data_IF_227141494538
#
_entry.id   IF_227141494538
#
_cell.length_a   1.000
_cell.length_b   1.000
_cell.length_c   1.000
_cell.angle_alpha   90.00
_cell.angle_beta   90.00
_cell.angle_gamma   90.00
#
_symmetry.space_group_name_H-M   'P 1'
#
loop_
_entity.id
_entity.type
_entity.pdbx_description
1 polymer ?
#
# COMPACT_ATOMS: atom_id res chain seq x y z
N UNK A 1 1.91 -2.50 -22.23
CA UNK A 1 1.78 -2.30 -20.80
C UNK A 1 0.45 -2.96 -20.31
N UNK A 2 -1.11 -2.72 -20.85
CA UNK A 2 -2.08 -2.76 -20.88
C UNK A 2 -2.45 -4.64 -20.72
N UNK A 3 -1.64 -4.99 -21.63
CA UNK A 3 -1.57 -6.74 -22.24
C UNK A 3 -0.86 -7.26 -20.96
N UNK A 4 0.35 -6.88 -20.18
CA UNK A 4 0.50 -7.08 -19.08
C UNK A 4 -0.73 -7.34 -17.78
N UNK A 5 -1.52 -6.36 -17.49
CA UNK A 5 -2.14 -6.06 -16.81
C UNK A 5 -3.49 -7.01 -16.38
N UNK A 6 -3.63 -7.44 -17.89
CA UNK A 6 -4.78 -7.93 -18.02
C UNK A 6 -4.28 -9.83 -18.11
N UNK A 7 -3.17 -9.78 -18.57
CA UNK A 7 -2.85 -11.56 -17.87
C UNK A 7 -2.50 -11.43 -16.47
N UNK A 8 -2.49 -10.70 -15.56
CA UNK A 8 -2.25 -10.27 -14.28
C UNK A 8 -3.96 -10.92 -14.00
N UNK A 9 -4.77 -10.13 -13.81
CA UNK A 9 -6.03 -10.23 -13.63
C UNK A 9 -6.96 -11.31 -14.23
N UNK A 10 -6.53 -12.26 -14.84
CA UNK A 10 -7.03 -13.41 -15.26
C UNK A 10 -7.05 -14.10 -13.54
N UNK A 11 -8.24 -14.32 -13.50
CA UNK A 11 -8.37 -16.21 -12.17
C UNK A 11 -7.49 -17.22 -12.66
N UNK A 12 -7.63 -17.51 -13.87
CA UNK A 12 -7.19 -18.86 -14.00
C UNK A 12 -6.23 -18.71 -15.47
N UNK A 13 -5.54 -18.48 -15.06
CA UNK A 13 -3.90 -18.75 -15.90
C UNK A 13 -2.34 -19.37 -15.24
N UNK A 14 -2.24 -20.53 -15.97
CA UNK A 14 -1.23 -21.42 -15.80
C UNK A 14 0.31 -20.18 -16.28
N UNK A 15 1.01 -20.21 -15.36
CA UNK A 15 2.16 -19.45 -15.68
C UNK A 15 1.94 -18.04 -15.68
N UNK A 16 1.09 -17.68 -14.88
CA UNK A 16 0.82 -16.10 -14.89
C UNK A 16 1.68 -15.14 -14.40
N UNK A 17 2.15 -15.38 -13.70
CA UNK A 17 3.46 -14.37 -13.21
C UNK A 17 4.42 -14.22 -14.19
N UNK A 18 4.85 -15.35 -14.63
CA UNK A 18 6.08 -15.47 -15.63
C UNK A 18 5.67 -14.68 -17.05
N UNK A 19 4.39 -15.34 -17.46
CA UNK A 19 3.99 -14.51 -18.80
C UNK A 19 3.62 -12.97 -18.49
N UNK A 20 2.66 -12.83 -17.14
CA UNK A 20 2.78 -11.10 -16.90
C UNK A 20 4.26 -10.66 -17.19
N UNK A 21 5.08 -11.20 -16.31
CA UNK A 21 6.47 -10.23 -16.14
C UNK A 21 7.68 -10.26 -17.50
N UNK A 22 7.03 -11.25 -18.44
CA UNK A 22 7.36 -11.45 -19.73
C UNK A 22 6.52 -10.01 -20.51
N UNK A 23 5.64 -9.23 -20.34
CA UNK A 23 5.12 -8.59 -21.02
C UNK A 23 5.33 -7.44 -20.53
N UNK A 24 5.32 -7.45 -19.22
CA UNK A 24 5.81 -6.27 -18.18
C UNK A 24 6.82 -5.54 -19.26
N UNK A 25 8.12 -6.44 -19.18
CA UNK A 25 9.58 -6.07 -19.57
C UNK A 25 9.50 -5.82 -20.68
N UNK A 26 9.17 -6.16 -21.51
CA UNK A 26 8.87 -6.19 -22.95
C UNK A 26 8.04 -4.86 -23.13
N UNK A 27 7.34 -4.05 -22.15
CA UNK A 27 6.73 -3.13 -22.53
C UNK A 27 7.44 -2.27 -21.94
N UNK A 28 8.53 -2.23 -21.13
CA UNK A 28 9.63 -1.36 -20.70
C UNK A 28 10.75 -1.05 -21.43
N UNK A 29 11.06 -2.32 -22.42
CA UNK A 29 11.92 -2.09 -23.36
C UNK A 29 11.79 -1.18 -24.55
N UNK A 30 10.08 -1.56 -24.64
CA UNK A 30 9.66 -0.58 -25.79
C UNK A 30 9.85 1.06 -25.35
N UNK A 31 9.16 1.26 -23.99
CA UNK A 31 9.11 2.24 -23.59
C UNK A 31 10.42 3.46 -23.31
N UNK A 32 11.68 2.39 -23.63
CA UNK A 32 12.74 3.11 -22.89
C UNK A 32 13.47 3.12 -24.51
N UNK A 33 13.28 2.08 -25.40
CA UNK A 33 13.57 2.73 -26.70
C UNK A 33 12.83 3.99 -27.65
N UNK A 34 11.12 3.78 -27.64
CA UNK A 34 10.46 4.79 -27.48
C UNK A 34 11.36 6.62 -27.17
N UNK A 35 11.78 6.60 -26.11
CA UNK A 35 12.46 7.76 -25.28
C UNK A 35 13.81 8.34 -25.79
N UNK A 36 15.00 6.92 -26.17
CA UNK A 36 16.10 7.12 -26.80
C UNK A 36 15.49 7.84 -28.33
N UNK A 37 14.65 6.65 -28.99
CA UNK A 37 14.46 7.29 -30.29
C UNK A 37 13.77 8.59 -30.02
N UNK A 38 12.97 9.48 -29.41
CA UNK A 38 12.45 10.45 -29.26
C UNK A 38 13.81 11.46 -28.62
N UNK A 39 14.84 11.20 -28.29
CA UNK A 39 15.99 12.03 -27.76
C UNK A 39 16.58 12.14 -29.08
N UNK A 40 16.58 11.45 -30.30
CA UNK A 40 17.44 11.70 -31.52
C UNK A 40 18.62 10.43 -31.44
N UNK A 41 18.49 9.63 -30.70
CA UNK A 41 19.44 8.82 -30.61
C UNK A 41 19.26 7.29 -31.15
N UNK A 42 20.35 6.31 -31.61
CA UNK A 42 20.10 5.38 -32.20
C UNK A 42 19.51 4.29 -31.36
N UNK A 43 18.39 3.60 -31.42
CA UNK A 43 17.88 2.49 -31.09
C UNK A 43 18.22 1.48 -31.10
N UNK A 44 19.64 0.97 -32.47
CA UNK A 44 19.79 -0.30 -32.76
C UNK A 44 21.68 -0.06 -32.42
N UNK A 45 22.28 -0.98 -31.99
CA UNK A 45 23.76 -1.43 -32.40
C UNK A 45 24.09 -1.07 -33.51
N UNK A 46 25.95 -0.94 -33.84
CA UNK A 46 26.15 -0.64 -34.76
C UNK A 46 25.78 -1.86 -35.84
N UNK A 47 25.83 -1.84 -36.75
CA UNK A 47 25.61 -3.13 -38.06
C UNK A 47 26.69 -4.02 -37.94
N UNK A 48 26.88 -5.43 -37.74
CA UNK A 48 27.88 -6.57 -38.33
C UNK A 48 27.57 -6.66 -39.62
N UNK A 49 28.88 -7.04 -39.98
CA UNK A 49 28.74 -7.74 -41.30
C UNK A 49 28.26 -9.14 -41.77
N UNK A 50 27.36 -9.22 -42.19
CA UNK A 50 26.66 -10.70 -42.13
C UNK A 50 25.50 -11.02 -40.70
N UNK A 51 25.30 -10.10 -39.44
CA UNK A 51 24.67 -10.63 -38.73
C UNK A 51 23.43 -9.88 -39.05
N UNK A 52 22.36 -9.97 -38.48
CA UNK A 52 20.67 -9.70 -38.32
C UNK A 52 21.05 -8.23 -37.51
N UNK A 53 20.21 -7.20 -37.78
CA UNK A 53 20.41 -5.67 -36.80
C UNK A 53 19.82 -6.32 -35.88
N UNK A 54 20.65 -5.98 -34.56
CA UNK A 54 20.24 -5.88 -33.17
C UNK A 54 19.94 -4.63 -32.14
N UNK A 55 18.32 -4.45 -31.60
CA UNK A 55 18.05 -3.54 -31.14
C UNK A 55 18.68 -3.33 -29.95
N UNK A 56 18.80 -2.21 -29.42
CA UNK A 56 19.81 -1.94 -27.71
C UNK A 56 18.54 -2.96 -26.69
N UNK A 57 19.21 -3.93 -26.17
CA UNK A 57 18.81 -4.64 -24.59
C UNK A 57 17.96 -3.67 -23.94
N UNK A 58 17.02 -3.73 -23.21
CA UNK A 58 16.31 -2.91 -21.74
C UNK A 58 17.73 -2.39 -21.11
N UNK A 59 18.66 -3.09 -20.50
CA UNK A 59 19.57 -2.22 -19.60
C UNK A 59 20.15 -1.32 -20.45
N UNK A 60 20.61 -1.48 -21.89
CA UNK A 60 21.23 -0.59 -22.45
C UNK A 60 20.52 1.02 -22.65
N UNK A 61 19.20 0.40 -23.31
CA UNK A 61 18.40 1.32 -23.77
C UNK A 61 17.92 2.34 -22.48
N UNK A 62 17.76 2.08 -21.35
CA UNK A 62 17.97 2.37 -20.09
C UNK A 62 19.03 3.33 -19.46
N UNK A 63 19.95 3.00 -19.92
CA UNK A 63 21.73 3.56 -19.60
C UNK A 63 21.17 5.01 -20.19
N UNK A 64 21.05 4.77 -21.53
CA UNK A 64 20.66 5.98 -22.79
C UNK A 64 19.88 6.76 -22.51
N UNK A 65 18.48 6.16 -22.32
CA UNK A 65 17.20 7.41 -21.77
C UNK A 65 17.42 7.96 -20.94
N UNK A 66 18.09 7.34 -19.19
CA UNK A 66 18.23 8.46 -18.04
C UNK A 66 19.07 9.61 -18.65
N UNK A 67 19.90 9.49 -19.19
CA UNK A 67 21.38 10.64 -19.70
C UNK A 67 20.52 11.59 -20.39
N UNK A 68 19.32 11.00 -21.11
CA UNK A 68 18.76 12.23 -22.42
C UNK A 68 18.04 13.10 -21.67
N UNK A 69 17.79 14.26 -22.06
CA UNK A 69 17.53 15.50 -21.31
C UNK A 69 15.23 14.81 -21.31
N UNK A 70 15.08 14.44 -21.89
CA UNK A 70 13.99 13.96 -21.58
C UNK A 70 13.44 13.18 -20.51
N UNK A 71 14.68 12.92 -19.67
CA UNK A 71 14.35 12.05 -18.23
C UNK A 71 13.52 12.75 -17.51
N UNK A 72 12.39 12.40 -16.77
CA UNK A 72 11.82 13.83 -15.69
C UNK A 72 13.20 13.85 -14.45
N UNK A 73 13.51 14.70 -14.00
CA UNK A 73 14.21 15.10 -12.81
C UNK A 73 14.02 14.69 -11.58
N UNK A 74 13.06 14.42 -11.37
CA UNK A 74 11.60 13.90 -10.47
C UNK A 74 11.87 12.20 -9.84
N UNK A 75 11.80 11.77 -11.18
CA UNK A 75 12.10 10.42 -10.81
C UNK A 75 13.85 9.97 -10.87
N UNK A 76 13.94 9.51 -9.77
CA UNK A 76 15.57 9.00 -9.64
C UNK A 76 15.64 7.63 -10.20
N UNK A 77 16.29 7.69 -11.55
CA UNK A 77 17.02 6.27 -12.04
C UNK A 77 17.48 5.39 -12.11
N UNK A 78 18.04 5.44 -10.61
CA UNK A 78 19.00 4.36 -9.94
C UNK A 78 17.52 3.50 -9.45
N UNK A 79 17.12 4.20 -9.07
CA UNK A 79 15.53 2.73 -8.16
C UNK A 79 14.71 2.50 -8.91
N UNK A 80 14.52 2.87 -10.01
CA UNK A 80 14.00 2.11 -11.23
C UNK A 80 14.72 1.33 -12.20
N UNK A 81 15.79 2.18 -12.15
CA UNK A 81 16.96 0.91 -12.81
C UNK A 81 16.93 -0.76 -12.29
N UNK A 82 16.89 -0.18 -10.67
CA UNK A 82 17.19 -1.54 -9.89
C UNK A 82 15.88 -2.56 -9.79
N UNK A 83 14.53 -1.75 -10.18
CA UNK A 83 13.49 -1.92 -10.07
C UNK A 83 13.20 -3.05 -11.00
N UNK A 84 13.64 -2.43 -12.41
CA UNK A 84 13.80 -3.32 -13.78
C UNK A 84 14.78 -4.34 -13.78
N UNK A 85 15.88 -4.13 -12.97
CA UNK A 85 16.70 -5.13 -12.93
C UNK A 85 16.64 -6.54 -11.74
N UNK A 86 16.09 -6.58 -11.41
CA UNK A 86 15.14 -7.20 -10.54
C UNK A 86 14.50 -8.64 -11.25
N UNK A 87 13.25 -7.02 -11.71
CA UNK A 87 12.41 -7.93 -12.46
C UNK A 87 13.18 -8.31 -13.73
N UNK A 88 13.74 -8.32 -14.28
CA UNK A 88 14.54 -9.28 -15.50
C UNK A 88 15.17 -10.18 -14.78
N UNK A 89 15.76 -10.26 -13.94
CA UNK A 89 16.64 -11.59 -13.28
C UNK A 89 15.33 -12.16 -12.80
N UNK A 90 14.29 -11.91 -12.61
CA UNK A 90 13.39 -12.54 -12.23
C UNK A 90 12.77 -13.53 -13.71
N UNK A 91 12.43 -12.77 -14.67
CA UNK A 91 12.28 -13.42 -16.00
C UNK A 91 13.50 -14.16 -16.35
N UNK A 92 14.47 -14.24 -16.85
CA UNK A 92 15.43 -14.71 -16.65
C UNK A 92 15.48 -16.04 -15.92
N UNK A 93 15.03 -16.53 -14.96
CA UNK A 93 14.79 -17.15 -13.86
C UNK A 93 13.87 -18.02 -13.84
N UNK A 94 13.21 -17.56 -14.54
CA UNK A 94 11.61 -17.91 -14.69
C UNK A 94 10.73 -19.49 -15.00
N UNK A 95 11.98 -19.73 -15.50
CA UNK A 95 11.88 -20.91 -16.62
C UNK A 95 12.44 -22.00 -15.19
N UNK A 96 12.97 -21.46 -14.48
CA UNK A 96 13.50 -22.43 -13.34
C UNK A 96 12.99 -22.08 -12.16
N UNK A 97 11.77 -21.18 -11.87
CA UNK A 97 11.27 -20.95 -11.26
C UNK A 97 9.75 -21.13 -10.46
N UNK A 98 9.42 -22.10 -11.66
CA UNK A 98 7.52 -22.45 -12.28
C UNK A 98 6.70 -23.13 -10.96
N UNK A 99 7.71 -23.42 -9.76
CA UNK A 99 6.61 -23.89 -8.45
C UNK A 99 6.60 -22.57 -6.97
N UNK A 100 7.24 -22.05 -6.51
CA UNK A 100 8.01 -21.18 -6.04
C UNK A 100 6.37 -19.69 -5.77
N UNK A 101 5.06 -20.32 -5.56
CA UNK A 101 4.20 -19.49 -5.10
C UNK A 101 4.22 -18.66 -3.77
N UNK A 102 5.22 -18.69 -3.14
CA UNK A 102 6.05 -17.47 -2.36
C UNK A 102 6.78 -16.74 -3.22
N UNK A 103 7.34 -16.40 -4.15
CA UNK A 103 7.67 -15.22 -4.39
C UNK A 103 7.01 -14.57 -5.55
N UNK A 104 5.11 -14.79 -5.56
CA UNK A 104 4.07 -14.09 -5.98
C UNK A 104 4.06 -13.15 -5.57
N UNK A 105 3.59 -12.62 -4.31
CA UNK A 105 3.54 -11.61 -4.15
C UNK A 105 4.62 -10.70 -3.94
N UNK A 106 6.00 -11.03 -3.75
CA UNK A 106 7.04 -10.15 -3.92
C UNK A 106 7.01 -9.40 -5.40
N UNK A 107 7.14 -10.62 -6.33
CA UNK A 107 6.77 -9.87 -7.48
C UNK A 107 5.26 -8.87 -7.92
N UNK A 108 4.15 -9.40 -7.30
CA UNK A 108 3.61 -8.24 -7.15
C UNK A 108 3.81 -7.24 -6.79
N UNK A 109 4.83 -6.64 -5.44
CA UNK A 109 5.07 -5.63 -5.49
C UNK A 109 5.94 -5.08 -6.08
N UNK A 110 6.90 -5.40 -6.61
CA UNK A 110 8.18 -4.92 -7.69
C UNK A 110 7.06 -5.01 -9.05
N UNK A 111 6.07 -5.10 -9.33
CA UNK A 111 5.72 -5.36 -10.71
C UNK A 111 4.57 -3.77 -10.85
N UNK A 112 4.02 -3.91 -9.37
CA UNK A 112 3.30 -2.65 -9.01
C UNK A 112 3.84 -1.10 -9.04
N UNK A 113 4.99 -1.55 -8.59
CA UNK A 113 6.22 -0.11 -8.61
C UNK A 113 6.63 -0.05 -10.00
N UNK A 114 6.97 -1.14 -10.48
CA UNK A 114 7.11 -0.87 -12.24
C UNK A 114 6.13 -0.20 -13.47
N UNK A 115 5.17 -0.39 -12.73
CA UNK A 115 3.81 -0.34 -13.49
C UNK A 115 3.77 1.05 -13.64
N UNK A 116 3.79 1.91 -12.12
CA UNK A 116 3.77 3.55 -11.51
C UNK A 116 4.72 4.41 -11.96
N UNK A 117 5.98 3.50 -12.00
CA UNK A 117 7.16 3.97 -12.86
C UNK A 117 7.25 4.26 -13.95
N UNK A 118 6.68 3.29 -14.82
CA UNK A 118 5.96 3.25 -16.47
C UNK A 118 5.02 4.34 -16.62
N UNK A 119 3.75 4.10 -15.99
CA UNK A 119 2.90 5.38 -15.87
C UNK A 119 3.29 7.19 -15.45
N UNK A 120 4.13 6.77 -14.76
CA UNK A 120 4.84 8.57 -14.27
C UNK A 120 5.45 8.97 -15.53
N UNK A 121 6.67 7.23 -15.89
CA UNK A 121 7.66 8.03 -17.26
C UNK A 121 6.70 8.47 -18.73
N UNK A 122 6.32 7.90 -18.75
CA UNK A 122 5.22 7.59 -19.88
C UNK A 122 4.28 9.05 -19.81
N UNK A 123 3.51 9.39 -18.87
CA UNK A 123 2.98 10.77 -18.93
C UNK A 123 3.81 11.74 -18.97
N UNK A 124 5.17 11.61 -18.37
CA UNK A 124 6.05 12.67 -18.42
C UNK A 124 6.60 13.31 -19.49
N UNK A 125 7.05 12.07 -20.45
CA UNK A 125 7.26 12.46 -21.57
C UNK A 125 6.65 12.37 -22.96
N UNK A 126 5.88 11.79 -22.76
CA UNK A 126 4.67 11.33 -24.16
C UNK A 126 3.24 11.80 -23.95
N UNK A 127 2.97 12.37 -22.68
CA UNK A 127 1.63 13.16 -22.12
C UNK A 127 0.34 11.75 -22.28
N UNK A 128 0.94 10.82 -22.09
CA UNK A 128 -0.10 9.92 -22.24
C UNK A 128 -0.49 8.89 -20.66
N UNK A 129 -1.17 9.21 -20.60
CA UNK A 129 -1.18 8.17 -19.61
C UNK A 129 -2.15 6.98 -19.29
N UNK A 130 -1.30 5.81 -19.31
CA UNK A 130 -2.12 4.19 -19.10
C UNK A 130 -3.41 4.31 -18.86
N UNK A 131 -3.66 5.14 -17.65
CA UNK A 131 -5.13 4.89 -17.41
C UNK A 131 -6.39 5.19 -18.27
N UNK A 132 -6.00 5.71 -19.16
CA UNK A 132 -6.81 6.02 -20.40
C UNK A 132 -6.92 4.90 -21.46
N UNK A 133 -6.61 4.05 -21.37
CA UNK A 133 -6.52 2.85 -22.40
C UNK A 133 -6.47 1.71 -21.77
N UNK A 134 -6.84 1.62 -19.82
CA UNK A 134 -7.47 0.73 -18.96
C UNK A 134 -9.40 1.09 -18.42
N UNK A 135 -9.92 -0.28 -18.92
CA UNK A 135 -10.63 -0.07 -18.08
C UNK A 135 -10.68 -0.54 -16.58
N UNK A 136 -11.18 0.81 -15.54
CA UNK A 136 -10.82 0.39 -14.13
C UNK A 136 -11.88 -0.30 -13.17
N UNK A 137 -12.84 -0.76 -14.27
CA UNK A 137 -13.88 -1.63 -13.61
C UNK A 137 -13.40 -3.37 -13.61
N UNK A 138 -12.00 -3.80 -12.57
CA UNK A 138 -12.24 -5.17 -12.46
C UNK A 138 -12.67 -5.91 -11.04
N UNK A 139 -13.27 -6.52 -11.17
CA UNK A 139 -13.92 -7.06 -9.91
C UNK A 139 -12.59 -7.34 -9.51
N UNK A 140 -12.36 -7.69 -7.61
CA UNK A 140 -11.64 -7.92 -7.07
C UNK A 140 -11.98 -9.60 -6.79
N UNK A 141 -11.17 -10.32 -7.28
CA UNK A 141 -11.31 -11.62 -6.81
C UNK A 141 -10.39 -12.12 -6.08
N UNK A 142 -9.30 -11.92 -5.55
CA UNK A 142 -8.84 -11.98 -4.51
C UNK A 142 -9.24 -12.04 -2.75
N UNK A 143 -9.49 -12.83 -2.53
CA UNK A 143 -9.82 -13.32 -1.03
C UNK A 143 -8.39 -13.49 -0.16
N UNK A 144 -7.68 -13.76 -0.93
CA UNK A 144 -6.39 -13.79 0.22
C UNK A 144 -5.37 -12.55 0.43
N UNK A 145 -5.25 -12.62 2.22
CA UNK A 145 -4.69 -11.32 2.34
C UNK A 145 -3.12 -11.65 1.49
N UNK A 146 -2.85 -10.30 1.19
CA UNK A 146 -1.36 -10.43 0.16
C UNK A 146 -0.28 -10.59 1.32
N UNK A 147 0.50 -11.52 1.14
CA UNK A 147 1.77 -11.63 2.13
C UNK A 147 2.76 -10.13 2.37
N UNK A 148 2.48 -10.07 3.48
CA UNK A 148 3.32 -8.64 3.58
C UNK A 148 4.67 -8.96 2.94
N UNK A 149 5.36 -8.21 1.65
CA UNK A 149 6.57 -8.56 1.14
C UNK A 149 8.26 -8.29 2.43
N UNK A 150 7.51 -7.61 3.35
CA UNK A 150 8.68 -7.00 4.28
C UNK A 150 8.53 -8.50 5.51
N UNK A 151 7.41 -9.02 5.58
CA UNK A 151 7.48 -10.68 6.17
C UNK A 151 8.10 -11.28 5.67
N UNK A 152 8.04 -11.28 4.75
CA UNK A 152 8.31 -12.49 3.63
C UNK A 152 9.72 -12.30 3.56
N UNK A 153 10.70 -11.03 3.40
CA UNK A 153 12.00 -10.93 4.20
C UNK A 153 12.09 -11.05 5.13
N UNK A 154 11.68 -10.74 6.23
CA UNK A 154 11.94 -11.34 7.55
C UNK A 154 12.10 -12.81 7.90
N UNK A 155 11.04 -13.60 7.32
CA UNK A 155 10.91 -15.32 7.60
C UNK A 155 12.26 -15.66 7.28
N UNK A 156 13.19 -16.01 7.83
CA UNK A 156 14.30 -16.78 8.40
C UNK A 156 13.99 -18.22 8.22
N UNK A 157 14.88 -19.40 7.96
CA UNK A 157 14.72 -20.18 7.56
C UNK A 157 13.80 -21.52 8.12
N UNK A 158 12.50 -21.50 8.43
CA UNK A 158 11.92 -22.29 9.14
C UNK A 158 10.07 -22.96 8.80
N UNK A 159 9.82 -21.55 7.61
CA UNK A 159 8.31 -21.93 6.63
C UNK A 159 8.42 -21.87 5.64
N UNK A 160 8.80 -23.27 5.85
CA UNK A 160 8.65 -24.15 4.67
C UNK A 160 9.80 -24.23 3.57
N UNK A 161 10.82 -25.03 2.86
CA UNK A 161 11.96 -25.23 2.38
C UNK A 161 11.83 -24.11 0.88
N UNK A 162 12.36 -23.32 1.24
CA UNK A 162 12.85 -21.92 0.31
C UNK A 162 13.64 -22.71 -0.93
N UNK A 163 13.87 -22.80 -1.87
CA UNK A 163 14.74 -23.48 -3.34
C UNK A 163 16.12 -22.73 -2.76
N UNK A 164 16.89 -23.04 -3.29
CA UNK A 164 18.30 -22.21 -3.23
C UNK A 164 18.23 -20.90 -4.20
N UNK A 165 17.60 -21.24 -5.22
CA UNK A 165 17.50 -20.22 -6.43
C UNK A 165 16.59 -18.59 -5.48
N UNK A 166 15.70 -19.00 -4.78
CA UNK A 166 14.99 -17.77 -4.17
C UNK A 166 15.55 -17.69 -2.81
N UNK A 167 16.12 -18.19 -2.42
CA UNK A 167 17.61 -17.77 -1.30
C UNK A 167 18.24 -17.04 -1.92
N UNK A 168 19.03 -17.69 -2.79
CA UNK A 168 19.93 -16.71 -3.78
C UNK A 168 19.12 -15.02 -4.45
N UNK A 169 17.62 -14.94 -4.64
CA UNK A 169 17.23 -13.90 -5.33
C UNK A 169 16.80 -12.96 -4.15
N UNK A 170 16.60 -13.56 -2.82
CA UNK A 170 16.46 -12.49 -1.90
C UNK A 170 17.63 -12.14 -0.83
N UNK A 171 18.61 -12.95 -1.06
CA UNK A 171 19.81 -12.01 -0.52
C UNK A 171 20.22 -10.77 -1.90
N UNK A 172 20.13 -11.25 -3.15
CA UNK A 172 20.03 -10.15 -3.96
C UNK A 172 19.25 -9.07 -3.97
N UNK A 173 17.92 -9.27 -3.38
CA UNK A 173 17.21 -7.89 -3.13
C UNK A 173 17.37 -7.41 -2.41
N UNK A 174 17.88 -8.05 -1.08
CA UNK A 174 18.56 -7.39 0.02
C UNK A 174 19.85 -6.36 -0.31
N UNK A 175 19.85 -6.58 -0.88
CA UNK A 175 22.28 -6.39 -1.38
C UNK A 175 21.15 -4.79 -2.33
N UNK A 176 20.88 -4.89 -3.26
CA UNK A 176 20.77 -4.08 -3.70
C UNK A 176 19.40 -2.75 -2.98
N UNK A 177 18.70 -3.42 -2.11
CA UNK A 177 18.03 -1.95 -1.12
C UNK A 177 18.94 -1.74 -0.72
N UNK A 178 19.77 -1.98 0.12
CA UNK A 178 20.75 -1.63 1.42
C UNK A 178 21.90 -0.59 0.27
N UNK A 179 22.09 -1.17 -0.49
CA UNK A 179 22.86 -0.14 -2.06
C UNK A 179 22.36 1.14 -2.46
N UNK A 180 21.18 1.17 -2.51
CA UNK A 180 20.26 2.29 -2.39
C UNK A 180 19.87 3.29 -1.44
N UNK A 181 19.68 2.69 -0.54
CA UNK A 181 19.55 3.26 1.38
C UNK A 181 20.91 3.86 1.66
N UNK A 182 22.12 3.33 1.11
CA UNK A 182 23.48 3.93 1.69
C UNK A 182 23.43 5.01 0.61
N UNK A 183 23.03 4.98 -0.34
CA UNK A 183 23.11 6.45 -1.38
C UNK A 183 22.73 7.12 -1.27
N UNK A 184 21.63 6.76 -0.24
CA UNK A 184 20.11 7.85 0.39
C UNK A 184 19.31 7.89 -0.59
N UNK A 185 19.20 7.11 -1.43
CA UNK A 185 17.72 6.79 -2.68
C UNK A 185 16.45 6.65 -2.39
N UNK A 186 15.45 7.28 -2.30
CA UNK A 186 14.15 6.55 -1.57
C UNK A 186 14.25 5.46 -2.61
N UNK A 187 13.71 4.11 -1.91
CA UNK A 187 13.29 3.03 -1.71
C UNK A 187 12.08 2.80 -2.24
N UNK A 188 11.61 3.20 -2.45
CA UNK A 188 9.74 3.44 -2.55
C UNK A 188 9.64 3.19 -4.25
N UNK A 189 10.79 4.10 -4.99
CA UNK A 189 10.91 3.44 -6.11
C UNK A 189 11.55 2.29 -6.75
N UNK A 190 11.86 1.03 -5.78
CA UNK A 190 12.33 0.05 -6.13
C UNK A 190 11.16 -1.02 -5.58
N UNK A 191 10.53 -0.85 -4.50
CA UNK A 191 9.43 -1.81 -4.05
C UNK A 191 8.58 -1.38 -2.90
N UNK A 192 7.17 -0.97 -3.77
CA UNK A 192 6.64 -0.43 -2.65
C UNK A 192 5.73 -1.93 -1.83
N UNK A 193 5.40 -1.86 -0.50
CA UNK A 193 4.80 -2.62 0.45
C UNK A 193 3.15 -1.84 0.22
N UNK A 194 2.26 -2.97 0.22
CA UNK A 194 0.64 -2.31 -0.32
C UNK A 194 0.44 -3.24 0.90
N UNK A 195 -0.67 -2.48 1.60
CA UNK A 195 -1.35 -2.99 2.52
C UNK A 195 -3.09 -3.24 1.78
N UNK A 196 -3.61 -3.97 1.21
CA UNK A 196 -4.86 -4.20 0.91
C UNK A 196 -5.92 -4.29 2.24
N UNK A 197 -6.74 -3.44 2.77
CA UNK A 197 -7.45 -3.28 3.35
C UNK A 197 -8.88 -3.47 3.00
N UNK A 198 -9.90 -4.77 3.47
CA UNK A 198 -10.99 -5.08 2.70
C UNK A 198 -11.67 -4.28 3.64
N UNK A 199 -12.69 -2.92 3.32
CA UNK A 199 -13.52 -2.35 4.02
C UNK A 199 -14.74 -2.36 4.07
N UNK A 200 -16.14 -3.41 4.49
CA UNK A 200 -17.06 -2.99 3.98
C UNK A 200 -17.65 -2.41 4.84
N UNK A 201 -17.68 -0.62 3.99
CA UNK A 201 -18.74 1.15 4.28
C UNK A 201 -20.22 0.67 3.97
N UNK A 202 -20.98 0.66 4.99
CA UNK A 202 -22.47 0.90 5.25
C UNK A 202 -22.84 2.32 5.44
N UNK A 203 -21.28 2.88 4.60
CA UNK A 203 -21.88 4.87 4.27
C UNK A 203 -21.11 4.67 3.33
N UNK A 204 -22.12 5.03 1.79
CA UNK A 204 -21.32 5.44 0.53
C UNK A 204 -20.23 7.01 0.81
N UNK A 205 -20.89 8.03 1.70
CA UNK A 205 -19.96 9.21 1.91
C UNK A 205 -18.86 9.00 1.67
N UNK A 206 -17.66 8.41 1.64
CA UNK A 206 -16.05 8.52 1.75
C UNK A 206 -15.49 7.25 1.05
N UNK A 207 -16.27 6.78 -0.13
CA UNK A 207 -14.65 5.99 -0.74
C UNK A 207 -14.45 6.10 -2.04
N UNK A 208 -13.45 6.11 -2.42
CA UNK A 208 -12.48 6.73 -3.52
C UNK A 208 -12.59 5.34 -4.68
N UNK A 209 -13.24 3.91 -4.07
CA UNK A 209 -13.68 2.71 -5.26
C UNK A 209 -14.89 2.24 -3.79
N UNK A 210 -16.16 1.96 -4.84
CA UNK A 210 -17.15 1.38 -4.12
C UNK A 210 -17.16 -0.14 -4.71
N UNK A 211 -16.92 -1.11 -3.53
CA UNK A 211 -17.60 -2.31 -4.18
C UNK A 211 -18.88 -3.15 -3.27
N UNK A 212 -20.34 -2.77 -3.54
CA UNK A 212 -21.03 -3.39 -3.09
C UNK A 212 -21.45 -4.71 -2.76
N UNK A 213 -20.83 -5.67 -1.55
CA UNK A 213 -21.56 -6.93 -0.93
C UNK A 213 -22.46 -6.80 -0.06
N UNK A 214 -23.94 -6.57 -0.56
CA UNK A 214 -25.48 -7.39 0.66
C UNK A 214 -25.40 -8.38 0.92
N UNK A 215 -24.89 -9.00 2.10
CA UNK A 215 -25.39 -9.82 2.77
C UNK A 215 -25.79 -8.97 4.09
N UNK A 216 -27.08 -9.47 4.61
CA UNK A 216 -27.89 -9.90 5.63
C UNK A 216 -26.91 -10.59 6.57
N UNK A 217 -27.14 -9.53 8.25
CA UNK A 217 -25.95 -10.60 9.00
C UNK A 217 -24.53 -10.66 9.29
N UNK A 218 -24.01 -10.10 10.05
CA UNK A 218 -23.09 -10.40 10.89
C UNK A 218 -22.77 -9.14 11.49
N UNK A 219 -23.33 -9.11 13.37
CA UNK A 219 -23.24 -8.43 14.32
C UNK A 219 -21.76 -9.51 14.69
N UNK A 220 -20.79 -7.82 15.02
CA UNK A 220 -19.68 -8.13 15.91
C UNK A 220 -18.35 -8.06 14.57
N UNK A 221 -18.23 -6.73 14.09
CA UNK A 221 -17.06 -6.39 13.93
C UNK A 221 -15.76 -5.63 14.11
N UNK A 222 -14.49 -5.67 14.86
CA UNK A 222 -13.71 -5.25 15.79
C UNK A 222 -13.10 -4.17 14.66
N UNK A 223 -13.01 -3.41 15.72
CA UNK A 223 -12.57 -2.30 15.68
C UNK A 223 -10.84 -2.11 15.37
N UNK A 224 -10.47 -1.97 14.19
CA UNK A 224 -9.13 -1.74 13.97
C UNK A 224 -8.62 0.13 13.48
N UNK A 225 -7.40 -0.33 14.81
CA UNK A 225 -6.72 1.52 14.94
C UNK A 225 -6.23 1.49 13.71
N UNK A 226 -6.58 2.81 12.99
CA UNK A 226 -5.53 3.76 12.36
C UNK A 226 -5.04 4.64 12.84
N UNK A 227 -3.85 4.57 12.54
CA UNK A 227 -2.86 5.65 13.25
C UNK A 227 -3.30 6.99 12.34
N UNK A 228 -4.57 7.91 13.34
CA UNK A 228 -5.07 8.78 12.38
C UNK A 228 -3.80 10.67 13.68
N UNK A 229 -3.57 11.59 12.63
CA UNK A 229 -3.35 12.61 13.45
C UNK A 229 -4.47 12.59 14.80
N UNK A 230 -4.06 12.73 15.87
CA UNK A 230 -4.40 12.82 17.24
C UNK A 230 -5.19 14.19 17.01
N UNK A 231 -4.97 15.49 16.78
CA UNK A 231 -5.80 16.77 16.25
C UNK A 231 -6.87 16.52 15.50
N UNK A 232 -6.43 15.55 14.43
CA UNK A 232 -7.89 15.08 13.67
C UNK A 232 -8.94 14.20 14.15
N UNK A 233 -8.34 13.00 14.60
CA UNK A 233 -9.41 11.70 15.16
C UNK A 233 -9.63 12.36 16.60
N UNK A 234 -9.37 13.17 17.40
CA UNK A 234 -9.67 13.52 18.88
C UNK A 234 -9.78 15.13 18.92
N UNK A 235 -10.98 15.69 18.72
CA UNK A 235 -10.37 17.29 18.29
C UNK A 235 -10.90 18.12 19.36
N UNK A 236 -11.82 17.08 20.55
CA UNK A 236 -12.44 17.79 21.55
C UNK A 236 -11.68 17.55 23.27
N UNK A 237 -11.75 19.03 23.94
CA UNK A 237 -11.80 18.74 25.14
C UNK A 237 -12.69 18.72 26.05
N UNK A 238 -12.61 18.19 27.39
CA UNK A 238 -14.54 17.94 28.08
C UNK A 238 -15.08 19.33 27.68
N UNK A 239 -14.50 20.25 27.86
CA UNK A 239 -15.36 21.66 27.60
C UNK A 239 -15.93 21.47 26.47
N UNK A 240 -15.52 21.49 25.57
CA UNK A 240 -16.27 21.39 23.88
C UNK A 240 -16.84 19.94 23.67
N UNK A 241 -17.01 18.98 25.30
CA UNK A 241 -18.35 17.83 24.48
C UNK A 241 -19.01 18.25 25.14
N UNK A 242 -19.43 19.01 26.28
CA UNK A 242 -20.45 19.00 27.17
C UNK A 242 -21.30 20.01 26.02
N UNK A 243 -20.94 20.66 25.75
CA UNK A 243 -22.32 21.55 24.83
C UNK A 243 -22.63 21.07 23.35
N UNK A 244 -22.19 19.99 23.31
CA UNK A 244 -22.43 19.04 22.01
C UNK A 244 -23.15 17.60 22.25
N UNK A 245 -23.36 17.18 23.60
CA UNK A 245 -24.26 16.40 24.10
C UNK A 245 -25.87 16.41 23.56
N UNK A 246 -26.18 15.64 23.60
CA UNK A 246 -28.27 15.68 23.31
C UNK A 246 -28.98 16.51 24.43
N UNK A 247 -28.25 16.10 25.41
CA UNK A 247 -29.05 16.75 27.02
C UNK A 247 -28.41 17.68 27.21
N UNK A 248 -29.26 18.58 27.23
CA UNK A 248 -29.19 20.11 27.66
C UNK A 248 -29.01 20.19 28.87
N UNK A 249 -28.00 20.38 29.98
CA UNK A 249 -27.37 20.87 31.07
C UNK A 249 -26.84 19.78 31.65
N UNK A 250 -25.93 18.54 30.98
CA UNK A 250 -25.38 17.35 31.55
C UNK A 250 -24.19 18.20 32.42
N UNK A 251 -23.96 17.79 33.76
CA UNK A 251 -22.87 18.09 34.61
C UNK A 251 -21.42 17.89 33.79
N UNK A 252 -20.47 18.38 34.93
CA UNK A 252 -18.62 17.81 34.15
C UNK A 252 -18.85 16.13 35.01
N UNK A 253 -19.35 16.58 36.38
CA UNK A 253 -19.57 15.08 36.86
C UNK A 253 -20.04 13.98 36.82
N UNK A 254 -21.37 14.25 35.57
CA UNK A 254 -21.40 13.31 35.16
C UNK A 254 -20.66 12.33 34.22
N UNK A 255 -20.29 13.73 33.11
CA UNK A 255 -19.19 13.03 32.22
C UNK A 255 -18.12 12.29 32.59
N UNK A 256 -17.35 12.57 33.89
CA UNK A 256 -16.81 12.03 34.59
C UNK A 256 -16.92 10.31 34.63
N UNK A 257 -17.86 10.76 35.45
CA UNK A 257 -18.62 9.26 36.07
C UNK A 257 -18.97 8.30 35.54
N UNK A 258 -18.87 8.59 33.87
CA UNK A 258 -19.21 7.77 32.81
C UNK A 258 -17.88 7.45 32.24
N UNK A 259 -17.28 8.18 31.86
CA UNK A 259 -15.78 7.88 31.42
C UNK A 259 -15.22 7.06 32.18
N UNK A 260 -15.52 7.45 33.14
CA UNK A 260 -14.40 6.10 34.27
C UNK A 260 -14.82 4.87 34.26
N UNK A 261 -16.28 4.88 34.67
CA UNK A 261 -17.00 3.40 35.02
C UNK A 261 -16.95 2.66 33.36
N UNK A 262 -16.89 3.58 32.39
CA UNK A 262 -17.43 2.70 31.28
C UNK A 262 -15.52 2.57 30.47
N UNK A 263 -14.53 3.01 31.66
CA UNK A 263 -13.09 2.74 30.71
C UNK A 263 -12.74 3.17 29.57
N UNK A 264 -13.47 4.87 29.54
CA UNK A 264 -13.58 5.46 27.69
C UNK A 264 -12.03 5.89 27.76
N UNK A 265 -11.54 6.49 29.17
CA UNK A 265 -9.91 6.95 28.68
C UNK A 265 -9.31 5.73 28.12
N UNK A 266 -8.86 4.60 28.49
CA UNK A 266 -8.16 3.42 28.26
C UNK A 266 -8.78 2.92 26.74
N UNK A 267 -9.75 3.41 25.82
CA UNK A 267 -10.03 2.81 24.58
C UNK A 267 -9.68 4.06 23.97
N UNK A 268 -8.58 3.60 22.66
CA UNK A 268 -7.93 4.38 22.39
C UNK A 268 -9.17 5.07 20.89
N UNK A 269 -10.28 4.52 20.66
CA UNK A 269 -11.23 4.73 20.26
C UNK A 269 -12.19 5.96 20.28
N UNK A 270 -11.86 5.99 21.97
CA UNK A 270 -12.81 7.48 22.07
C UNK A 270 -11.99 8.15 22.88
N UNK A 271 -10.66 8.01 23.32
CA UNK A 271 -9.73 9.22 23.89
C UNK A 271 -8.26 9.09 23.61
N UNK A 272 -8.05 9.79 23.32
CA UNK A 272 -6.26 10.38 23.28
C UNK A 272 -5.57 11.12 23.88
N UNK A 273 -4.53 10.48 25.09
CA UNK A 273 -3.70 11.45 26.10
C UNK A 273 -2.57 11.45 25.31
N UNK A 274 -2.08 12.56 25.74
CA UNK A 274 -0.68 13.46 25.57
C UNK A 274 0.14 13.01 27.09
N UNK A 275 1.28 11.73 26.14
CA UNK A 275 2.36 11.47 27.38
C UNK A 275 2.89 13.02 28.22
N UNK A 276 3.07 13.78 27.59
CA UNK A 276 3.98 14.96 28.13
C UNK A 276 3.13 15.79 28.22
N UNK A 277 1.76 16.23 28.07
CA UNK A 277 0.87 17.69 28.50
C UNK A 277 0.00 17.32 29.58
N UNK A 278 -0.29 15.83 29.78
CA UNK A 278 -1.11 15.05 30.22
C UNK A 278 -2.74 15.72 29.80
N UNK A 279 -2.49 15.95 28.66
CA UNK A 279 -4.32 16.51 27.94
C UNK A 279 -4.86 15.29 27.74
N UNK A 280 -6.08 15.30 27.80
CA UNK A 280 -7.11 14.45 27.66
C UNK A 280 -8.15 15.02 26.27
N UNK A 281 -7.94 14.22 25.30
CA UNK A 281 -8.95 14.67 24.23
C UNK A 281 -9.71 13.64 23.84
N UNK A 282 -10.64 13.89 23.11
CA UNK A 282 -12.04 13.20 22.95
C UNK A 282 -12.35 13.07 21.33
N UNK A 283 -12.99 11.69 20.89
CA UNK A 283 -13.44 11.49 19.55
C UNK A 283 -14.25 11.80 19.67
N UNK A 284 -15.28 12.42 18.50
CA UNK A 284 -16.69 12.10 18.16
C UNK A 284 -17.64 10.96 18.18
N UNK A 285 -16.93 9.67 18.87
CA UNK A 285 -17.58 8.41 18.73
C UNK A 285 -18.07 8.66 20.39
N UNK A 286 -16.61 9.58 21.36
CA UNK A 286 -17.05 9.27 22.83
C UNK A 286 -18.79 9.85 22.96
N UNK A 287 -18.77 11.12 22.24
CA UNK A 287 -19.87 12.14 22.23
C UNK A 287 -21.17 10.82 21.74
N UNK A 288 -21.15 10.27 21.13
CA UNK A 288 -22.13 9.13 20.24
C UNK A 288 -22.44 8.31 21.33
N UNK A 289 -21.57 7.86 22.13
CA UNK A 289 -21.47 6.51 23.40
C UNK A 289 -22.17 6.71 24.17
N UNK A 290 -21.88 8.25 24.56
CA UNK A 290 -22.61 8.75 25.99
C UNK A 290 -24.07 9.23 25.73
N UNK A 291 -24.58 9.80 24.20
CA UNK A 291 -25.80 10.06 23.95
C UNK A 291 -26.27 8.45 23.69
N UNK A 292 -26.16 7.60 23.22
CA UNK A 292 -26.76 6.39 23.61
C UNK A 292 -27.28 5.69 25.28
N UNK A 293 -26.59 5.71 25.90
CA UNK A 293 -26.75 5.93 27.17
C UNK A 293 -28.07 5.95 27.72
N UNK A 294 -28.68 5.33 28.58
CA UNK A 294 -30.24 5.43 29.23
C UNK A 294 -29.75 6.44 30.58
N UNK A 295 -30.80 7.10 30.80
CA UNK A 295 -30.46 7.90 32.61
C UNK A 295 -30.52 7.06 33.79
N UNK A 296 -30.95 6.04 33.58
CA UNK A 296 -31.11 4.64 34.62
C UNK A 296 -29.57 3.93 34.42
N UNK A 297 -28.60 4.00 33.38
CA UNK A 297 -27.50 3.82 33.43
C UNK A 297 -26.57 4.60 33.67
N UNK A 298 -26.75 5.87 33.36
CA UNK A 298 -26.15 7.39 34.06
C UNK A 298 -26.37 7.61 35.80
N UNK A 299 -27.41 7.41 35.68
CA UNK A 299 -27.52 7.57 37.21
C UNK A 299 -26.54 6.10 38.16
N UNK A 300 -26.88 5.06 36.99
CA UNK A 300 -25.99 3.98 37.97
C UNK A 300 -24.56 3.75 38.27
N UNK A 301 -23.68 4.63 36.86
CA UNK A 301 -22.27 5.32 37.08
C UNK A 301 -22.08 6.44 37.96
N UNK A 302 -23.06 7.23 38.25
CA UNK A 302 -22.74 8.42 38.86
C UNK A 302 -22.78 7.82 40.57
N UNK A 303 -23.64 6.33 40.83
CA UNK A 303 -23.51 6.13 42.06
C UNK A 303 -22.31 4.79 42.46
N UNK A 304 -21.89 4.42 41.64
CA UNK A 304 -20.61 3.51 41.63
C UNK A 304 -19.24 4.47 41.60
N UNK A 305 -19.45 5.43 40.65
CA UNK A 305 -17.97 6.48 41.07
C UNK A 305 -18.06 6.87 41.80
N UNK A 306 -19.20 8.11 42.68
CA UNK A 306 -19.51 7.73 44.04
C UNK A 306 -18.80 6.93 44.87
N UNK A 307 -19.01 5.84 44.81
CA UNK A 307 -18.88 4.51 45.85
C UNK A 307 -17.36 4.20 45.88
N UNK A 308 -16.82 4.36 44.66
CA UNK A 308 -15.48 4.16 44.38
C UNK A 308 -14.37 5.34 45.03
N UNK A 309 -14.71 6.35 45.62
CA UNK A 309 -14.01 7.21 46.16
C UNK A 309 -14.07 7.24 47.51
N UNK A 310 -15.03 6.57 48.37
CA UNK A 310 -15.81 6.28 49.75
C UNK A 310 -15.06 5.58 50.12
N UNK A 311 -13.92 4.51 49.94
CA UNK A 311 -12.97 3.34 50.19
C UNK A 311 -11.66 4.21 50.36
#
# INVERSE_FOLDING_TARGET
MVGAIEIYNKPRFEYRDEVFVILLMNAWELLLKSIVSKSGERIYYPKKRGEPYRTLTCADAFKVASKSALWPKHLPPQAIDANIEILGTYRNNAVHFYNEKALSALIYSLSQTAILNYRDLAASVFGQDIADEITWRIMPLGVENPIDPVDFMKSAPGSSPKSRAVQEFLAYLKERTNSLESDGIDTARLLTVFDVSLQSVKKIDRADIVVGVTSEDLADSMVVSRKVDPNVSHPYRQKDVLPKLKRVGTTSYEWQAVTFIHEMREEPRYCWRDKDANLVKWSPEAIQYFNRLTESQIAKAKKEYSDSFRK
#
